data_IF_857611214742
#
_entry.id   IF_857611214742
#
_cell.length_a   1.000
_cell.length_b   1.000
_cell.length_c   1.000
_cell.angle_alpha   90.00
_cell.angle_beta   90.00
_cell.angle_gamma   90.00
#
_symmetry.space_group_name_H-M   'P 1'
#
loop_
_entity.id
_entity.type
_entity.pdbx_description
1 polymer ?
#
# COMPACT_ATOMS: atom_id res chain seq x y z
N UNK A 1 -2.36 8.49 1.49
CA UNK A 1 -3.18 9.13 0.60
C UNK A 1 -4.37 8.56 -0.36
N UNK A 2 -4.16 7.45 -1.62
CA UNK A 2 -4.61 6.86 -2.61
C UNK A 2 -5.58 5.85 -2.17
N UNK A 3 -5.50 4.59 -1.48
CA UNK A 3 -6.88 4.11 -0.18
C UNK A 3 -7.97 4.94 0.66
N UNK A 4 -7.38 6.55 1.54
CA UNK A 4 -8.56 6.86 1.63
C UNK A 4 -9.34 7.93 1.00
N UNK A 5 -8.52 8.28 -0.56
CA UNK A 5 -9.56 8.53 -1.34
C UNK A 5 -10.56 7.55 -1.98
N UNK A 6 -10.10 6.49 -2.37
CA UNK A 6 -10.75 5.26 -2.63
C UNK A 6 -11.73 4.66 -1.73
N UNK A 7 -11.80 4.73 -0.49
CA UNK A 7 -13.21 4.98 0.33
C UNK A 7 -13.88 5.94 0.77
N UNK A 8 -12.81 7.45 0.70
CA UNK A 8 -14.40 8.49 0.57
C UNK A 8 -15.14 8.58 -0.72
N UNK A 9 -14.21 7.64 -1.87
CA UNK A 9 -15.04 7.76 -3.36
C UNK A 9 -16.54 6.35 -3.03
N UNK A 10 -16.27 5.76 -2.39
CA UNK A 10 -17.16 4.55 -2.49
C UNK A 10 -17.56 4.91 -1.08
N UNK A 11 -17.58 4.91 0.24
CA UNK A 11 -18.43 5.09 1.47
C UNK A 11 -18.76 6.94 1.57
N UNK A 12 -18.31 7.64 0.93
CA UNK A 12 -18.15 8.89 1.23
C UNK A 12 -17.45 9.62 2.60
N UNK A 13 -17.08 10.52 2.67
CA UNK A 13 -16.52 11.51 3.98
C UNK A 13 -17.33 11.00 4.95
N UNK A 14 -18.39 11.02 5.45
CA UNK A 14 -19.05 10.29 7.01
C UNK A 14 -18.54 8.47 7.22
N UNK A 15 -17.38 8.44 6.84
CA UNK A 15 -17.05 6.79 6.85
C UNK A 15 -15.94 6.87 8.24
N UNK A 16 -15.13 8.17 7.53
CA UNK A 16 -14.18 8.47 8.68
C UNK A 16 -14.29 9.04 9.79
N UNK A 17 -15.87 9.33 9.90
CA UNK A 17 -16.22 9.81 11.60
C UNK A 17 -16.96 9.01 11.86
N UNK A 18 -17.64 8.41 11.37
CA UNK A 18 -17.72 6.48 12.09
C UNK A 18 -16.95 5.89 12.52
N UNK A 19 -15.49 5.53 11.77
CA UNK A 19 -14.64 4.97 12.42
C UNK A 19 -13.85 5.45 13.54
N UNK A 20 -13.92 7.04 13.53
CA UNK A 20 -13.51 7.72 14.86
C UNK A 20 -14.76 7.31 16.01
N UNK A 21 -15.67 7.47 15.84
CA UNK A 21 -16.63 7.37 16.78
C UNK A 21 -16.74 5.62 17.42
N UNK A 22 -16.16 4.39 16.63
CA UNK A 22 -15.22 3.35 17.15
C UNK A 22 -14.12 3.59 18.12
N UNK A 23 -13.57 4.72 17.65
CA UNK A 23 -11.86 4.62 18.41
C UNK A 23 -11.16 4.57 17.61
N UNK A 24 -11.46 4.70 16.35
CA UNK A 24 -10.23 4.22 14.88
C UNK A 24 -9.22 5.41 15.00
N UNK A 25 -8.51 5.80 15.36
CA UNK A 25 -7.48 6.81 15.05
C UNK A 25 -6.79 6.60 13.93
N UNK A 26 -6.55 7.12 12.73
CA UNK A 26 -5.49 6.74 11.21
C UNK A 26 -4.62 7.17 11.80
N UNK A 27 -3.49 6.58 12.06
CA UNK A 27 -2.07 6.68 11.78
C UNK A 27 -1.39 7.51 10.94
N UNK A 28 -0.17 8.39 10.66
CA UNK A 28 0.02 8.47 9.40
C UNK A 28 1.54 8.11 9.35
N UNK A 29 1.37 8.05 7.60
CA UNK A 29 2.13 6.85 7.01
C UNK A 29 3.74 6.93 7.46
N UNK A 30 4.48 5.63 7.41
CA UNK A 30 5.53 5.53 8.33
C UNK A 30 6.04 4.67 9.46
N UNK A 31 5.61 5.22 10.73
CA UNK A 31 5.92 4.63 12.08
C UNK A 31 3.88 3.63 11.91
N UNK A 32 3.30 4.11 11.70
CA UNK A 32 1.82 3.60 11.68
C UNK A 32 1.58 2.15 12.36
N UNK A 33 2.44 0.65 11.74
CA UNK A 33 2.41 -0.27 11.87
C UNK A 33 3.73 -0.75 13.14
N UNK A 34 4.17 0.57 13.97
CA UNK A 34 4.99 0.36 14.85
C UNK A 34 3.88 0.86 16.04
N UNK A 35 3.19 2.05 16.12
CA UNK A 35 2.45 2.75 16.64
C UNK A 35 1.37 1.58 16.90
N UNK A 36 0.71 0.86 15.95
CA UNK A 36 -0.08 -0.39 16.21
C UNK A 36 0.76 -1.18 17.44
N UNK A 37 1.70 -1.66 16.91
CA UNK A 37 2.33 -3.06 17.91
C UNK A 37 2.88 -2.36 19.06
N UNK A 38 3.11 -1.20 19.65
CA UNK A 38 3.30 -0.43 20.79
C UNK A 38 1.98 0.28 21.50
N UNK A 39 0.69 -0.07 20.78
CA UNK A 39 -0.22 -0.47 21.42
C UNK A 39 -0.85 0.98 21.30
N UNK A 40 -0.09 2.62 20.73
CA UNK A 40 -0.61 3.44 20.89
C UNK A 40 -1.83 4.15 20.19
N UNK A 41 -1.97 3.29 18.84
CA UNK A 41 -3.01 3.20 18.18
C UNK A 41 -3.56 1.98 18.63
N UNK A 42 -5.08 2.01 17.87
CA UNK A 42 -5.85 0.21 17.90
C UNK A 42 -5.52 -0.27 16.54
N UNK A 43 -5.72 0.67 15.14
CA UNK A 43 -5.73 0.79 14.15
C UNK A 43 -4.74 1.09 13.69
N UNK A 44 -4.45 0.59 12.26
CA UNK A 44 -3.29 1.54 10.70
C UNK A 44 -4.09 1.07 9.81
N UNK A 45 -4.76 2.07 9.17
CA UNK A 45 -5.12 1.94 7.84
C UNK A 45 -4.28 1.95 6.42
N UNK A 46 -3.99 1.63 5.24
CA UNK A 46 -3.18 1.33 4.37
C UNK A 46 -1.67 0.73 4.82
N UNK A 47 -1.73 -0.10 5.77
CA UNK A 47 -0.43 -0.81 6.30
C UNK A 47 -0.70 -1.83 4.83
N UNK A 48 0.87 -1.94 4.52
CA UNK A 48 1.31 -2.96 3.36
C UNK A 48 2.03 -4.27 4.46
N UNK A 49 1.73 -5.18 3.87
CA UNK A 49 1.97 -6.39 4.74
C UNK A 49 3.64 -7.07 4.56
N UNK A 50 4.56 -5.97 4.38
CA UNK A 50 5.98 -5.85 4.00
C UNK A 50 6.28 -4.61 5.70
N UNK A 51 5.16 -4.22 6.19
CA UNK A 51 5.43 -3.55 7.19
C UNK A 51 5.09 -4.04 8.63
N UNK A 52 4.36 -4.65 8.59
CA UNK A 52 3.01 -5.66 9.88
C UNK A 52 4.04 -6.98 9.87
N UNK A 53 4.13 -7.57 8.90
CA UNK A 53 4.64 -9.39 8.80
C UNK A 53 5.70 -9.24 9.75
N UNK A 54 7.11 -8.59 9.30
CA UNK A 54 8.48 -8.89 10.01
C UNK A 54 8.00 -8.39 11.83
N UNK A 55 7.31 -7.57 11.92
CA UNK A 55 6.76 -6.90 13.63
C UNK A 55 5.86 -7.99 14.52
N UNK A 56 5.23 -8.46 13.65
CA UNK A 56 4.15 -10.02 14.14
C UNK A 56 5.48 -11.16 14.32
N UNK A 57 6.38 -11.38 13.65
CA UNK A 57 7.39 -12.30 13.76
C UNK A 57 7.96 -11.71 14.60
N UNK A 58 8.37 -11.06 15.31
CA UNK A 58 9.17 -10.74 16.33
C UNK A 58 8.32 -10.65 17.39
N UNK A 59 7.35 -11.01 17.91
CA UNK A 59 6.16 -11.20 18.35
C UNK A 59 5.22 -10.08 19.05
N UNK A 60 5.20 -8.81 18.08
CA UNK A 60 4.43 -7.82 18.24
C UNK A 60 2.59 -8.28 18.22
N UNK A 61 1.89 -7.77 18.77
CA UNK A 61 0.62 -8.07 19.41
C UNK A 61 -0.30 -8.06 18.07
N UNK A 62 -0.19 -7.97 16.99
CA UNK A 62 -0.97 -7.15 15.88
C UNK A 62 -1.00 -8.06 14.75
N UNK A 63 -1.96 -8.00 13.94
CA UNK A 63 -2.62 -8.66 12.82
C UNK A 63 -2.50 -7.66 11.71
N UNK A 64 -2.25 -8.00 10.44
CA UNK A 64 -2.67 -7.78 9.08
C UNK A 64 -3.67 -7.79 8.48
N UNK A 65 -5.07 -7.45 8.24
CA UNK A 65 -6.32 -7.28 7.50
C UNK A 65 -6.25 -6.67 6.45
N UNK A 66 -6.03 -7.16 5.09
CA UNK A 66 -6.15 -7.17 3.54
C UNK A 66 -7.69 -6.69 3.41
N UNK A 67 -8.24 -5.37 3.35
CA UNK A 67 -9.18 -4.98 3.09
C UNK A 67 -9.66 -5.45 1.19
N UNK A 68 -11.10 -5.82 1.90
CA UNK A 68 -11.60 -6.61 0.13
C UNK A 68 -12.33 -5.70 -0.58
N UNK A 69 -13.15 -4.65 0.51
CA UNK A 69 -14.39 -3.71 -0.06
C UNK A 69 -14.11 -2.66 0.10
N UNK A 70 -13.38 -1.74 -0.89
CA UNK A 70 -13.30 -2.03 -2.30
C UNK A 70 -11.57 -2.36 -2.29
N UNK A 71 -11.17 -3.21 -3.05
CA UNK A 71 -9.85 -4.17 -2.24
C UNK A 71 -9.24 -3.14 -3.48
N UNK A 72 -7.82 -2.20 -3.16
CA UNK A 72 -6.52 -1.86 -3.95
C UNK A 72 -5.34 -1.97 -3.11
N UNK A 73 -4.45 -1.99 -4.09
CA UNK A 73 -2.82 -2.03 -4.13
C UNK A 73 -2.00 -1.45 -5.00
N UNK A 74 -0.35 -0.73 -4.36
CA UNK A 74 -0.18 -0.19 -5.07
C UNK A 74 0.38 -0.73 -6.36
N UNK A 75 0.52 -0.27 -7.72
CA UNK A 75 0.96 -0.78 -8.63
C UNK A 75 2.79 -0.44 -9.06
N UNK A 76 3.68 -1.55 -8.51
CA UNK A 76 5.14 -0.94 -8.72
C UNK A 76 5.40 -0.90 -10.09
N UNK A 77 6.26 0.53 -10.18
CA UNK A 77 6.46 0.86 -12.13
C UNK A 77 8.04 0.64 -11.96
N UNK A 78 8.71 0.23 -13.43
CA UNK A 78 9.82 0.07 -13.01
C UNK A 78 10.06 1.36 -14.83
N UNK A 79 11.64 2.25 -14.36
CA UNK A 79 11.44 2.99 -15.67
C UNK A 79 13.13 2.64 -15.80
N UNK A 80 13.26 3.21 -16.59
CA UNK A 80 14.96 3.95 -17.25
C UNK A 80 15.03 5.04 -17.61
N UNK A 81 15.72 5.71 -16.80
CA UNK A 81 15.89 7.28 -16.91
C UNK A 81 16.49 7.43 -18.45
N UNK A 82 16.22 8.08 -19.41
CA UNK A 82 16.65 8.91 -20.49
C UNK A 82 18.06 9.36 -20.41
N UNK A 83 18.81 9.90 -19.09
CA UNK A 83 20.08 10.33 -18.93
C UNK A 83 21.05 8.92 -18.22
N UNK A 84 20.39 8.14 -17.84
CA UNK A 84 20.87 6.24 -17.77
C UNK A 84 22.50 6.22 -18.21
N UNK A 85 23.40 6.42 -17.28
CA UNK A 85 25.43 6.19 -17.20
C UNK A 85 25.26 5.08 -18.04
N UNK A 86 24.69 3.75 -17.49
CA UNK A 86 24.72 2.81 -18.65
C UNK A 86 23.44 2.36 -18.77
N UNK A 87 22.90 2.85 -20.46
CA UNK A 87 21.55 2.65 -20.84
C UNK A 87 21.62 0.91 -20.87
N UNK A 88 22.37 0.06 -22.51
CA UNK A 88 22.04 -1.32 -22.10
C UNK A 88 22.22 -1.65 -20.40
N UNK A 89 23.22 -1.37 -19.38
CA UNK A 89 22.96 -2.09 -18.74
C UNK A 89 21.74 -1.76 -17.76
N UNK A 90 21.19 -0.95 -17.63
CA UNK A 90 19.57 -0.86 -17.42
C UNK A 90 18.65 -1.71 -18.03
N UNK A 91 18.85 -1.80 -19.36
CA UNK A 91 17.65 -2.27 -20.33
C UNK A 91 18.13 -3.91 -19.60
N UNK A 92 19.26 -4.85 -19.33
CA UNK A 92 19.32 -5.76 -18.99
C UNK A 92 18.64 -6.15 -17.57
N UNK A 93 18.75 -5.28 -16.76
CA UNK A 93 18.25 -5.28 -15.33
C UNK A 93 17.00 -5.51 -15.46
N UNK A 94 16.32 -4.37 -16.47
CA UNK A 94 14.24 -4.16 -16.71
C UNK A 94 14.32 -5.34 -17.12
N UNK A 95 15.00 -6.39 -18.29
CA UNK A 95 14.73 -7.25 -19.10
C UNK A 95 14.21 -8.41 -18.09
N UNK A 96 15.40 -8.41 -16.61
CA UNK A 96 15.61 -9.43 -15.84
C UNK A 96 14.41 -9.64 -14.99
N UNK A 97 13.83 -8.21 -14.75
CA UNK A 97 13.25 -7.99 -13.40
C UNK A 97 12.03 -8.36 -13.87
N UNK A 98 11.68 -8.50 -15.00
CA UNK A 98 10.60 -9.32 -15.58
C UNK A 98 10.23 -10.52 -15.96
N UNK A 99 10.99 -11.66 -15.51
CA UNK A 99 11.38 -12.83 -15.35
C UNK A 99 10.53 -13.46 -14.44
N UNK A 100 10.52 -14.60 -14.49
CA UNK A 100 10.27 -15.68 -13.63
C UNK A 100 10.72 -15.71 -12.38
N UNK A 101 12.42 -16.40 -12.55
CA UNK A 101 13.42 -16.09 -11.64
C UNK A 101 13.14 -14.58 -10.80
N UNK A 102 12.84 -13.63 -11.14
CA UNK A 102 13.30 -12.34 -10.37
C UNK A 102 12.16 -12.73 -9.40
N UNK A 103 11.01 -12.89 -10.15
CA UNK A 103 9.43 -12.72 -9.33
C UNK A 103 9.61 -13.91 -7.99
N UNK A 104 10.02 -15.09 -8.35
CA UNK A 104 10.39 -15.86 -7.13
C UNK A 104 11.44 -15.41 -6.39
N UNK A 105 12.00 -14.40 -6.74
CA UNK A 105 13.00 -14.51 -5.41
C UNK A 105 12.37 -13.17 -4.55
N UNK A 106 11.49 -12.15 -5.43
CA UNK A 106 11.11 -11.02 -4.55
C UNK A 106 9.43 -11.79 -3.89
N UNK A 107 9.22 -12.55 -4.41
CA UNK A 107 8.32 -13.21 -3.31
C UNK A 107 8.37 -14.26 -2.34
N UNK A 108 10.15 -14.47 -2.13
CA UNK A 108 10.89 -15.07 -1.12
C UNK A 108 11.26 -14.08 0.14
N UNK A 109 11.07 -12.67 -0.48
CA UNK A 109 10.85 -11.68 0.66
C UNK A 109 9.58 -10.89 1.21
N UNK A 110 8.82 -11.62 0.24
CA UNK A 110 7.46 -11.40 0.70
C UNK A 110 6.97 -10.02 0.64
N UNK A 111 5.43 -9.92 1.02
CA UNK A 111 4.61 -8.65 0.95
C UNK A 111 4.58 -7.85 -0.43
N UNK A 112 4.74 -8.45 -1.62
CA UNK A 112 4.02 -8.28 -2.81
C UNK A 112 3.61 -9.43 -3.67
N UNK A 113 2.55 -9.16 -4.26
CA UNK A 113 1.40 -9.89 -5.54
C UNK A 113 2.66 -9.95 -6.35
N UNK A 114 2.35 -10.29 -7.66
CA UNK A 114 3.31 -10.62 -9.00
C UNK A 114 2.44 -10.68 -10.43
N UNK A 115 2.89 -9.55 -11.37
CA UNK A 115 1.70 -9.42 -12.43
C UNK A 115 2.08 -10.87 -13.40
N UNK A 116 2.85 -11.88 -12.88
CA UNK A 116 2.98 -12.74 -13.78
C UNK A 116 2.05 -14.06 -13.20
N UNK A 117 0.93 -13.62 -12.00
CA UNK A 117 -0.10 -14.70 -11.77
C UNK A 117 0.29 -15.24 -10.27
N UNK A 118 -0.28 -15.82 -9.93
CA UNK A 118 -0.23 -16.87 -8.45
C UNK A 118 1.28 -17.33 -8.75
N UNK A 119 2.08 -17.60 -7.70
CA UNK A 119 3.07 -18.19 -7.68
C UNK A 119 3.68 -18.49 -6.18
N UNK A 120 4.25 -19.32 -5.90
CA UNK A 120 4.81 -19.44 -4.35
C UNK A 120 5.63 -18.56 -3.85
N UNK A 121 4.87 -18.09 -2.60
CA UNK A 121 5.78 -17.30 -1.45
C UNK A 121 4.78 -15.63 -1.83
N UNK A 122 4.23 -15.49 -3.22
CA UNK A 122 4.09 -14.24 -3.04
C UNK A 122 2.66 -14.13 -2.64
N UNK A 123 2.28 -12.75 -2.42
CA UNK A 123 0.72 -12.40 -1.98
C UNK A 123 -0.28 -12.84 -2.96
N UNK A 124 -1.76 -13.11 -2.75
CA UNK A 124 -2.51 -13.50 -3.26
C UNK A 124 -2.66 -12.46 -4.66
N UNK A 125 -2.96 -12.84 -5.68
CA UNK A 125 -3.41 -11.99 -7.27
C UNK A 125 -4.48 -10.85 -5.99
N UNK A 126 -4.65 -9.64 -7.07
CA UNK A 126 -5.44 -8.66 -6.28
C UNK A 126 -7.04 -9.41 -7.01
N UNK A 127 -8.41 -9.62 -6.14
CA UNK A 127 -9.22 -9.84 -7.13
C UNK A 127 -9.88 -9.15 -7.81
N UNK A 128 -10.55 -9.58 -8.62
CA UNK A 128 -11.55 -9.25 -10.45
C UNK A 128 -12.02 -7.55 -9.98
N UNK A 129 -12.34 -7.64 -8.41
CA UNK A 129 -12.89 -5.93 -8.73
C UNK A 129 -11.80 -5.18 -8.44
N UNK A 130 -10.74 -5.26 -8.39
CA UNK A 130 -9.63 -4.56 -7.63
C UNK A 130 -9.92 -2.94 -8.90
N UNK A 131 -9.80 -2.06 -7.64
CA UNK A 131 -9.55 -0.87 -7.91
C UNK A 131 -8.12 -0.02 -8.00
N UNK A 132 -7.51 0.18 -8.81
CA UNK A 132 -6.42 0.83 -9.59
C UNK A 132 -6.32 1.98 -8.45
N UNK A 133 -5.79 2.75 -7.67
CA UNK A 133 -5.84 3.77 -7.37
C UNK A 133 -5.49 4.75 -7.86
N UNK A 134 -5.72 6.08 -8.40
CA UNK A 134 -5.67 6.99 -8.69
C UNK A 134 -4.54 7.98 -8.12
N UNK A 135 -3.13 7.80 -9.25
CA UNK A 135 -2.18 8.61 -8.77
C UNK A 135 -2.06 10.19 -9.35
N UNK A 136 -2.58 10.77 -9.24
CA UNK A 136 -3.06 11.90 -9.99
C UNK A 136 -3.18 12.89 -8.72
N UNK A 137 -3.99 12.17 -8.08
CA UNK A 137 -4.49 12.56 -6.28
C UNK A 137 -3.03 13.12 -6.03
N UNK A 138 -2.23 12.09 -5.65
CA UNK A 138 -1.01 12.76 -5.17
C UNK A 138 -0.59 14.38 -5.61
N UNK A 139 -1.05 14.86 -6.30
CA UNK A 139 -0.44 16.14 -6.91
C UNK A 139 -1.78 17.39 -7.10
N UNK A 140 -2.87 16.30 -6.93
CA UNK A 140 -4.04 17.35 -6.41
C UNK A 140 -4.28 17.79 -5.44
N UNK A 141 -3.57 19.05 -5.11
CA UNK A 141 -3.99 20.21 -4.06
C UNK A 141 -5.07 20.25 -3.44
N UNK A 142 -6.01 20.62 -4.32
CA UNK A 142 -7.47 21.42 -4.02
C UNK A 142 -8.02 20.22 -3.94
N UNK A 143 -8.04 18.72 -3.66
CA UNK A 143 -8.33 17.40 -3.28
C UNK A 143 -7.47 17.26 -1.93
N UNK A 144 -6.53 17.62 -1.79
CA UNK A 144 -5.53 17.52 -0.60
C UNK A 144 -5.89 18.64 0.38
N UNK A 145 -6.06 19.56 0.12
CA UNK A 145 -6.57 20.88 0.79
C UNK A 145 -7.96 20.47 1.35
N UNK A 146 -9.19 19.88 0.97
CA UNK A 146 -10.34 19.51 1.04
C UNK A 146 -10.69 18.53 1.91
N UNK A 147 -9.71 17.29 2.03
CA UNK A 147 -10.05 15.94 2.45
C UNK A 147 -9.37 15.42 3.29
N UNK A 148 -7.63 16.08 3.19
CA UNK A 148 -6.80 15.99 4.42
C UNK A 148 -7.21 16.16 5.65
N UNK A 149 -7.87 16.95 5.86
CA UNK A 149 -8.04 17.11 7.21
C UNK A 149 -9.55 16.23 7.86
N UNK A 150 -10.18 15.93 7.08
CA UNK A 150 -11.47 15.11 7.43
C UNK A 150 -10.26 13.45 7.75
N UNK A 151 -9.33 13.60 7.50
CA UNK A 151 -8.26 12.56 7.65
C UNK A 151 -7.72 11.95 9.08
N UNK A 152 -7.44 13.70 9.71
CA UNK A 152 -6.96 14.34 10.83
C UNK A 152 -5.45 14.57 10.35
N UNK A 153 -5.15 14.72 8.95
CA UNK A 153 -3.83 14.66 8.41
C UNK A 153 -3.76 16.19 8.07
N UNK A 154 -2.59 16.62 7.93
CA UNK A 154 -1.84 18.38 7.31
C UNK A 154 -2.21 18.22 5.93
N UNK A 155 -2.28 19.56 5.08
CA UNK A 155 -1.95 19.14 3.76
C UNK A 155 -0.34 19.13 3.19
#
# INVERSE_FOLDING_TARGET
MSTFALLIDTYGTGYFDELRAHGIDIAESGPGAQLVAAGANPVFIGAFPNLVLPLKQQGAPIDYLPIQDPASAVSNYLAISTEAAHPNAARLFVAWRLTKQSHEILCKAGGSASPLGDMPGCEPAPPADFKRPDYALFNDKAWQAKNLPLLGLTP
#
